data_IF_365232375682
#
_entry.id   IF_365232375682
#
_cell.length_a   1.000
_cell.length_b   1.000
_cell.length_c   1.000
_cell.angle_alpha   90.00
_cell.angle_beta   90.00
_cell.angle_gamma   90.00
#
_symmetry.space_group_name_H-M   'P 1'
#
loop_
_entity.id
_entity.type
_entity.pdbx_description
1 polymer ?
#
# COMPACT_ATOMS: atom_id res chain seq x y z
N UNK A 1 9.95 25.99 11.91
CA UNK A 1 11.26 24.86 12.34
C UNK A 1 10.75 24.00 13.20
N UNK A 2 9.55 24.52 14.19
CA UNK A 2 9.32 23.51 14.80
C UNK A 2 8.60 22.01 13.78
N UNK A 3 8.18 22.28 12.90
CA UNK A 3 7.83 21.30 11.97
C UNK A 3 8.39 20.41 11.24
N UNK A 4 9.72 21.01 10.89
CA UNK A 4 11.23 20.85 11.01
C UNK A 4 11.43 19.49 11.21
N UNK A 5 11.87 19.73 12.65
CA UNK A 5 12.22 19.00 14.07
C UNK A 5 11.03 17.87 13.76
N UNK A 6 9.76 17.79 14.24
CA UNK A 6 9.15 16.84 14.17
C UNK A 6 9.07 16.07 12.74
N UNK A 7 9.43 16.05 11.90
CA UNK A 7 9.51 15.38 10.96
C UNK A 7 10.77 14.29 10.66
N UNK A 8 11.93 15.09 11.07
CA UNK A 8 13.06 14.55 11.95
C UNK A 8 12.96 13.33 11.94
N UNK A 9 12.40 13.94 13.62
CA UNK A 9 12.27 13.25 14.69
C UNK A 9 11.26 11.90 14.41
N UNK A 10 10.62 11.65 13.33
CA UNK A 10 9.33 10.96 12.81
C UNK A 10 10.30 9.63 12.04
N UNK A 11 11.13 10.50 10.97
CA UNK A 11 12.40 9.93 10.73
C UNK A 11 13.15 9.27 10.95
N UNK A 12 13.99 9.16 12.11
CA UNK A 12 14.68 8.82 13.20
C UNK A 12 13.73 7.33 13.43
N UNK A 13 12.80 7.85 14.08
CA UNK A 13 11.94 6.71 14.79
C UNK A 13 11.48 5.39 14.63
N UNK A 14 11.16 6.14 12.47
CA UNK A 14 10.98 4.74 11.46
C UNK A 14 11.94 4.13 10.84
N UNK A 15 13.26 4.71 11.01
CA UNK A 15 14.40 4.12 11.00
C UNK A 15 14.69 2.89 11.94
N UNK A 16 14.93 3.63 13.02
CA UNK A 16 14.72 2.13 14.19
C UNK A 16 14.11 1.39 14.34
N UNK A 17 12.54 1.92 14.34
CA UNK A 17 11.46 1.06 13.90
C UNK A 17 11.29 -0.22 13.06
N UNK A 18 12.20 0.01 12.04
CA UNK A 18 12.55 -0.75 11.00
C UNK A 18 13.81 -1.24 11.32
N UNK A 19 14.60 -1.12 11.96
CA UNK A 19 15.75 -2.00 12.37
C UNK A 19 15.47 -2.74 13.45
N UNK A 20 14.55 -2.52 14.32
CA UNK A 20 13.97 -3.18 15.40
C UNK A 20 12.66 -4.70 14.67
N UNK A 21 11.76 -4.02 13.65
CA UNK A 21 11.48 -5.07 12.93
C UNK A 21 12.19 -5.98 12.24
N UNK A 22 13.46 -5.37 11.93
CA UNK A 22 14.13 -6.72 10.65
C UNK A 22 14.52 -7.82 11.65
N UNK A 23 15.23 -7.67 12.94
CA UNK A 23 15.77 -8.36 13.79
C UNK A 23 14.65 -9.46 14.35
N UNK A 24 13.62 -9.15 14.75
CA UNK A 24 12.25 -9.89 15.62
C UNK A 24 11.73 -10.60 14.10
N UNK A 25 11.42 -10.09 13.31
CA UNK A 25 11.22 -11.06 12.03
C UNK A 25 12.28 -11.75 11.56
N UNK A 26 13.35 -11.10 11.42
CA UNK A 26 14.39 -12.97 11.04
C UNK A 26 14.94 -13.40 11.92
N UNK A 27 14.49 -13.34 13.52
CA UNK A 27 14.75 -14.05 14.49
C UNK A 27 13.86 -15.04 14.55
N UNK A 28 12.68 -15.23 14.33
CA UNK A 28 11.61 -15.77 14.01
C UNK A 28 10.78 -16.90 12.87
N UNK A 29 11.79 -16.07 11.83
CA UNK A 29 11.73 -16.69 10.62
C UNK A 29 13.26 -17.58 10.83
N UNK A 30 14.14 -17.66 11.82
CA UNK A 30 15.37 -18.21 11.79
C UNK A 30 16.38 -17.94 11.38
N UNK A 31 16.48 -17.08 10.68
CA UNK A 31 17.59 -15.97 10.07
C UNK A 31 17.43 -15.91 8.92
N UNK A 32 18.32 -15.67 8.13
CA UNK A 32 17.97 -15.38 6.10
C UNK A 32 18.56 -16.33 5.31
N UNK A 33 19.14 -16.82 5.64
CA UNK A 33 19.10 -18.47 4.90
C UNK A 33 18.05 -19.67 4.81
N UNK A 34 17.31 -19.27 6.39
CA UNK A 34 16.28 -20.22 6.72
C UNK A 34 15.12 -19.75 5.81
N UNK A 35 14.77 -18.32 5.93
CA UNK A 35 14.00 -17.35 4.73
C UNK A 35 14.22 -17.95 3.45
N UNK A 36 15.41 -17.64 3.31
CA UNK A 36 15.43 -17.91 1.19
C UNK A 36 15.32 -19.23 1.13
N UNK A 37 15.48 -20.28 2.24
CA UNK A 37 15.20 -21.52 1.60
C UNK A 37 13.86 -22.18 1.72
N UNK A 38 13.22 -21.61 2.73
CA UNK A 38 11.76 -21.69 2.70
C UNK A 38 11.26 -20.93 1.48
N UNK A 39 11.39 -19.81 1.27
CA UNK A 39 10.94 -18.94 -0.35
C UNK A 39 11.26 -19.72 -1.34
N UNK A 40 12.17 -20.84 -1.50
CA UNK A 40 12.38 -21.67 -2.52
C UNK A 40 11.67 -22.98 -2.43
N UNK A 41 10.94 -23.24 -1.33
CA UNK A 41 10.02 -23.93 -1.71
C UNK A 41 8.15 -24.47 -1.62
N UNK A 42 8.05 -22.32 -1.41
CA UNK A 42 6.47 -21.70 -2.08
C UNK A 42 6.42 -22.35 -3.17
N UNK A 43 5.18 -22.29 -3.00
CA UNK A 43 3.88 -21.95 -4.54
C UNK A 43 3.09 -21.07 -4.09
N UNK A 44 2.97 -20.29 -5.34
CA UNK A 44 2.13 -19.14 -5.19
C UNK A 44 0.98 -19.77 -4.89
N UNK A 45 0.15 -18.85 -4.27
CA UNK A 45 -1.61 -19.27 -3.61
C UNK A 45 -2.21 -18.99 -5.15
N UNK A 46 -3.14 -19.90 -5.11
CA UNK A 46 -4.46 -19.39 -6.28
C UNK A 46 -5.36 -18.70 -5.86
N UNK A 47 -5.50 -18.02 -6.85
CA UNK A 47 -7.20 -17.11 -6.56
C UNK A 47 -8.11 -17.48 -7.29
N UNK A 48 -9.64 -17.71 -6.94
CA UNK A 48 -10.29 -18.49 -7.08
C UNK A 48 -12.09 -18.15 -6.73
N UNK A 49 -12.82 -18.90 -6.86
CA UNK A 49 -14.26 -18.62 -6.85
C UNK A 49 -14.37 -19.98 -5.78
N UNK A 50 -15.10 -20.06 -4.48
CA UNK A 50 -15.20 -20.95 -3.74
C UNK A 50 -16.82 -21.34 -3.28
N UNK A 51 -17.65 -22.60 -3.54
CA UNK A 51 -18.84 -22.28 -2.57
C UNK A 51 -18.91 -23.31 -1.61
N UNK A 52 -18.64 -21.87 -0.18
CA UNK A 52 -18.86 -22.24 1.06
C UNK A 52 -20.72 -23.01 1.24
N UNK A 53 -20.20 -24.28 1.77
CA UNK A 53 -21.24 -25.35 2.36
C UNK A 53 -21.15 -25.19 3.88
N UNK A 54 -22.39 -24.99 4.33
CA UNK A 54 -22.69 -25.61 5.87
C UNK A 54 -23.04 -26.92 6.15
N UNK A 55 -22.51 -26.91 6.97
CA UNK A 55 -23.00 -28.53 7.49
C UNK A 55 -24.30 -28.69 8.17
N UNK A 56 -25.08 -27.46 8.74
CA UNK A 56 -26.23 -27.30 8.61
C UNK A 56 -27.09 -26.06 8.58
N UNK A 57 -28.61 -25.80 8.21
CA UNK A 57 -28.70 -24.29 7.98
C UNK A 57 -29.13 -23.98 9.03
N UNK A 58 -29.12 -22.04 9.04
CA UNK A 58 -28.34 -21.53 10.50
C UNK A 58 -29.56 -20.61 10.51
N UNK A 59 -30.32 -20.40 11.69
CA UNK A 59 -31.39 -19.78 12.43
C UNK A 59 -31.24 -18.24 12.23
N UNK A 60 -30.38 -17.87 12.05
CA UNK A 60 -29.83 -16.35 11.50
C UNK A 60 -28.68 -15.86 10.49
N UNK A 61 -29.09 -14.97 10.07
CA UNK A 61 -28.24 -14.80 8.55
C UNK A 61 -26.48 -14.57 9.66
N UNK A 62 -25.68 -15.74 8.82
CA UNK A 62 -24.29 -15.64 9.37
C UNK A 62 -23.57 -14.65 8.27
N UNK A 63 -22.23 -14.31 9.24
CA UNK A 63 -21.59 -13.50 8.33
C UNK A 63 -20.39 -13.57 8.54
N UNK A 64 -19.62 -14.56 7.53
CA UNK A 64 -18.20 -15.04 7.41
C UNK A 64 -17.36 -13.97 6.97
N UNK A 65 -16.67 -13.88 8.23
CA UNK A 65 -15.12 -12.25 8.13
C UNK A 65 -14.56 -12.60 7.01
N UNK A 66 -14.04 -11.73 6.33
CA UNK A 66 -12.87 -11.60 5.02
C UNK A 66 -11.60 -12.10 6.34
N UNK A 67 -10.88 -12.87 5.75
CA UNK A 67 -9.56 -13.15 6.11
C UNK A 67 -9.48 -14.57 6.95
N UNK A 68 -11.08 -15.14 7.19
CA UNK A 68 -11.40 -16.61 7.74
C UNK A 68 -10.34 -17.45 7.05
N UNK A 69 -10.10 -18.68 7.91
CA UNK A 69 -9.49 -20.13 6.92
C UNK A 69 -10.80 -21.02 6.92
N UNK A 70 -10.76 -21.86 5.89
CA UNK A 70 -11.75 -22.76 5.35
C UNK A 70 -11.34 -23.87 5.13
N UNK A 71 -11.84 -25.32 5.33
CA UNK A 71 -10.83 -26.09 4.92
C UNK A 71 -11.33 -26.55 3.77
N UNK A 72 -10.62 -27.00 2.28
CA UNK A 72 -11.64 -27.16 1.11
C UNK A 72 -11.76 -28.97 1.68
N UNK A 73 -12.87 -29.09 0.53
CA UNK A 73 -13.52 -30.81 0.01
C UNK A 73 -12.02 -31.68 0.45
N UNK A 74 -11.25 -30.91 -0.89
CA UNK A 74 -9.95 -31.66 -1.26
C UNK A 74 -8.73 -32.05 -0.31
N UNK A 75 -9.01 -31.32 1.33
CA UNK A 75 -8.02 -31.21 2.33
C UNK A 75 -7.72 -30.40 2.19
N UNK A 76 -7.16 -29.24 1.23
CA UNK A 76 -6.79 -27.88 1.44
C UNK A 76 -6.78 -27.12 1.98
N UNK A 77 -6.30 -26.02 2.32
CA UNK A 77 -7.27 -24.82 2.91
C UNK A 77 -6.96 -23.51 2.04
N UNK A 78 -7.87 -23.39 2.51
CA UNK A 78 -8.27 -21.60 1.64
C UNK A 78 -8.78 -20.36 2.64
N UNK A 79 -7.93 -19.27 2.29
CA UNK A 79 -8.43 -18.03 3.05
C UNK A 79 -9.54 -17.31 2.47
N UNK A 80 -10.70 -16.65 2.75
CA UNK A 80 -12.17 -15.69 2.68
C UNK A 80 -11.16 -14.85 1.90
N UNK A 81 -11.41 -14.26 0.51
CA UNK A 81 -11.06 -12.83 0.12
C UNK A 81 -11.73 -11.39 -0.14
N UNK A 82 -12.66 -11.66 0.53
CA UNK A 82 -14.16 -11.10 1.29
C UNK A 82 -14.84 -11.33 1.86
N UNK A 83 -15.94 -10.54 2.40
CA UNK A 83 -16.80 -10.78 3.82
C UNK A 83 -18.11 -11.53 3.16
N UNK A 84 -18.44 -12.90 3.41
CA UNK A 84 -19.36 -13.91 2.80
C UNK A 84 -20.38 -13.69 3.81
N UNK A 85 -21.90 -13.37 3.49
CA UNK A 85 -23.16 -13.16 4.28
C UNK A 85 -24.12 -14.10 3.82
N UNK A 86 -24.58 -15.07 4.52
CA UNK A 86 -25.31 -15.87 4.25
C UNK A 86 -27.00 -15.76 4.99
N UNK A 87 -28.31 -15.77 4.12
CA UNK A 87 -29.33 -15.21 4.81
C UNK A 87 -29.76 -16.60 5.54
N UNK A 88 -30.64 -16.14 6.04
CA UNK A 88 -31.12 -17.34 6.99
C UNK A 88 -31.75 -18.28 6.25
N UNK A 89 -31.28 -19.83 6.63
CA UNK A 89 -31.52 -20.99 5.96
C UNK A 89 -31.21 -21.07 4.58
N UNK A 90 -29.93 -20.48 3.84
CA UNK A 90 -28.82 -21.01 3.53
C UNK A 90 -27.90 -21.64 3.40
N UNK A 91 -27.79 -22.58 3.27
CA UNK A 91 -26.22 -23.51 3.78
C UNK A 91 -25.21 -23.11 2.68
N UNK A 92 -25.25 -22.77 1.49
CA UNK A 92 -24.50 -22.45 0.54
C UNK A 92 -24.33 -20.80 0.05
N UNK A 93 -23.11 -20.39 -0.19
CA UNK A 93 -22.91 -18.96 -0.70
C UNK A 93 -21.79 -19.62 -1.67
N UNK A 94 -21.56 -17.95 -2.40
CA UNK A 94 -20.28 -18.28 -3.68
C UNK A 94 -19.37 -16.78 -2.70
N UNK A 95 -18.51 -17.33 -2.84
CA UNK A 95 -17.74 -16.11 -2.20
C UNK A 95 -15.88 -16.53 -2.91
N UNK A 96 -14.95 -15.07 -3.20
CA UNK A 96 -13.97 -15.63 -3.56
C UNK A 96 -12.70 -15.91 -2.00
N UNK A 97 -12.33 -16.74 -2.94
CA UNK A 97 -11.04 -17.44 -1.83
C UNK A 97 -9.91 -17.79 -2.47
N UNK A 98 -8.44 -17.59 -1.50
CA UNK A 98 -7.19 -18.08 -1.97
C UNK A 98 -6.92 -19.00 -1.37
N UNK A 99 -6.47 -19.99 -2.38
CA UNK A 99 -6.04 -21.44 -1.43
C UNK A 99 -4.65 -21.55 -1.62
N UNK A 100 -4.07 -21.77 -0.35
CA UNK A 100 -2.81 -21.69 -0.32
C UNK A 100 -2.48 -23.37 -0.94
N UNK A 101 -1.36 -23.12 -1.62
CA UNK A 101 -0.86 -24.30 -2.39
C UNK A 101 0.50 -24.90 -2.08
N UNK A 102 1.28 -24.50 -0.82
CA UNK A 102 2.64 -24.62 -0.51
C UNK A 102 2.46 -26.06 0.93
N UNK A 103 2.74 -26.60 0.68
CA UNK A 103 2.43 -28.35 1.69
C UNK A 103 2.54 -27.72 3.15
N UNK A 104 3.77 -27.04 3.20
CA UNK A 104 4.49 -26.93 4.73
C UNK A 104 3.74 -25.75 5.26
N UNK A 105 2.35 -24.49 4.72
CA UNK A 105 1.82 -24.03 5.32
C UNK A 105 0.42 -24.33 5.47
N UNK A 106 0.22 -25.22 4.38
CA UNK A 106 -1.48 -25.75 4.51
C UNK A 106 -1.14 -26.97 6.23
N UNK A 107 -0.16 -27.70 6.54
CA UNK A 107 -0.16 -27.96 7.59
C UNK A 107 -0.05 -27.53 9.33
N UNK A 108 0.11 -26.02 8.71
CA UNK A 108 0.60 -24.97 10.12
C UNK A 108 -0.99 -24.60 9.94
N UNK A 109 -1.36 -24.29 9.25
CA UNK A 109 -2.32 -23.57 9.33
C UNK A 109 -3.64 -23.97 9.98
N UNK A 110 -4.05 -23.80 10.79
CA UNK A 110 -5.60 -24.18 11.69
C UNK A 110 -6.66 -23.96 10.93
N UNK A 111 -7.70 -24.19 10.54
CA UNK A 111 -8.96 -23.63 10.36
C UNK A 111 -9.37 -22.85 11.05
N UNK A 112 -10.43 -21.53 11.28
CA UNK A 112 -10.70 -20.48 11.51
C UNK A 112 -12.29 -21.51 12.71
N UNK A 113 -12.48 -21.41 13.49
CA UNK A 113 -13.37 -21.83 14.75
C UNK A 113 -14.64 -21.17 14.10
N UNK A 114 -16.20 -21.10 13.37
CA UNK A 114 -16.78 -20.43 13.70
C UNK A 114 -17.69 -20.99 14.51
N UNK A 115 -17.96 -22.23 15.32
CA UNK A 115 -18.96 -22.54 15.67
C UNK A 115 -20.04 -23.74 15.30
N UNK A 116 -19.40 -23.90 13.87
CA UNK A 116 -20.07 -24.85 12.85
C UNK A 116 -19.38 -25.40 11.88
N UNK A 117 -19.55 -26.27 11.50
CA UNK A 117 -18.96 -27.15 10.63
C UNK A 117 -19.03 -26.42 9.05
N UNK A 118 -17.98 -25.72 8.32
CA UNK A 118 -17.84 -25.24 7.13
C UNK A 118 -16.80 -26.19 6.22
N UNK A 119 -17.33 -26.29 5.02
CA UNK A 119 -16.63 -26.84 4.11
C UNK A 119 -16.98 -25.81 3.19
N UNK A 120 -15.52 -25.71 2.20
CA UNK A 120 -15.39 -24.88 0.75
C UNK A 120 -14.99 -26.15 -0.36
N UNK A 121 -15.86 -25.82 -1.38
CA UNK A 121 -15.28 -26.50 -3.15
C UNK A 121 -14.67 -25.07 -3.56
N UNK A 122 -13.36 -25.64 -3.99
CA UNK A 122 -12.93 -24.43 -4.70
C UNK A 122 -12.57 -24.60 -6.57
N UNK A 123 -12.65 -23.53 -6.84
CA UNK A 123 -12.81 -23.56 -8.75
C UNK A 123 -11.50 -22.40 -8.88
N UNK A 124 -10.47 -23.12 -9.08
CA UNK A 124 -9.37 -21.84 -9.65
C UNK A 124 -9.94 -21.40 -10.29
N UNK A 125 -9.64 -19.96 -10.46
CA UNK A 125 -9.48 -18.82 -12.01
C UNK A 125 -8.37 -18.99 -12.30
N UNK A 126 -8.08 -20.24 -14.00
CA UNK A 126 -7.13 -20.82 -14.64
C UNK A 126 -6.50 -19.33 -15.08
N UNK A 127 -6.92 -18.47 -15.17
CA UNK A 127 -6.27 -17.36 -15.46
C UNK A 127 -5.34 -16.10 -14.80
N UNK A 128 -5.78 -16.67 -13.44
CA UNK A 128 -4.63 -16.25 -12.29
C UNK A 128 -3.42 -17.23 -12.40
N UNK A 129 -2.12 -16.62 -11.80
CA UNK A 129 -1.03 -16.88 -11.36
C UNK A 129 -0.06 -17.54 -12.17
N UNK A 130 0.65 -16.56 -12.74
CA UNK A 130 2.51 -16.90 -12.99
C UNK A 130 3.26 -18.28 -11.89
N UNK A 131 3.27 -19.00 -12.40
CA UNK A 131 4.26 -19.90 -11.25
C UNK A 131 3.06 -20.96 -11.03
N UNK A 132 2.12 -20.78 -10.88
CA UNK A 132 0.87 -21.94 -10.62
C UNK A 132 1.75 -23.32 -10.42
N UNK A 133 1.90 -23.91 -9.29
CA UNK A 133 2.34 -25.68 -9.17
C UNK A 133 3.79 -25.16 -9.33
N UNK A 134 4.56 -24.18 -9.77
CA UNK A 134 6.37 -24.27 -9.81
C UNK A 134 6.54 -23.32 -8.09
N UNK A 135 8.08 -24.38 -7.90
CA UNK A 135 8.37 -24.23 -6.79
C UNK A 135 9.62 -23.18 -6.85
N UNK A 136 9.89 -22.26 -6.06
CA UNK A 136 10.93 -20.57 -6.25
C UNK A 136 10.70 -20.38 -7.21
N UNK A 137 9.51 -19.73 -7.28
CA UNK A 137 8.97 -18.57 -8.39
C UNK A 137 9.06 -17.07 -7.77
N UNK A 138 9.41 -17.29 -5.89
CA UNK A 138 9.82 -16.06 -5.58
C UNK A 138 11.50 -15.79 -5.26
N UNK A 139 11.79 -16.60 -5.81
CA UNK A 139 13.40 -16.58 -5.75
C UNK A 139 14.51 -16.45 -7.03
N UNK A 140 13.29 -16.58 -7.78
CA UNK A 140 14.43 -16.83 -9.43
C UNK A 140 13.79 -15.63 -10.03
N UNK A 141 14.65 -15.11 -11.04
CA UNK A 141 14.41 -14.08 -11.62
C UNK A 141 14.54 -14.73 -13.08
N UNK A 142 14.26 -14.24 -14.63
CA UNK A 142 13.20 -13.05 -14.61
C UNK A 142 11.56 -13.19 -14.46
N UNK A 143 11.02 -12.51 -13.48
CA UNK A 143 9.89 -12.19 -13.37
C UNK A 143 9.08 -12.08 -14.66
N UNK A 144 7.60 -11.83 -14.74
CA UNK A 144 6.36 -12.23 -15.85
C UNK A 144 7.00 -11.88 -17.74
N UNK A 145 6.30 -12.74 -18.21
CA UNK A 145 6.17 -12.28 -19.90
C UNK A 145 5.24 -11.23 -20.04
N UNK A 146 5.77 -10.48 -21.05
CA UNK A 146 4.99 -9.19 -21.19
C UNK A 146 3.59 -9.52 -22.16
N UNK A 147 2.88 -11.19 -22.09
CA UNK A 147 1.83 -11.55 -22.45
C UNK A 147 1.08 -11.83 -21.66
N UNK A 148 1.33 -12.00 -20.07
CA UNK A 148 0.28 -12.31 -19.25
C UNK A 148 0.25 -11.70 -18.18
N UNK A 149 -0.88 -11.09 -18.04
CA UNK A 149 -1.32 -10.15 -16.66
C UNK A 149 -0.81 -10.47 -15.13
N UNK A 150 -0.75 -11.67 -15.11
CA UNK A 150 -0.72 -12.60 -13.91
C UNK A 150 0.65 -12.53 -13.36
N UNK A 151 1.67 -11.84 -13.25
CA UNK A 151 2.73 -11.88 -12.54
C UNK A 151 3.47 -10.60 -11.91
N UNK A 152 4.16 -10.80 -10.74
CA UNK A 152 5.11 -9.92 -10.35
C UNK A 152 6.17 -9.07 -10.90
N UNK A 153 5.58 -7.90 -10.83
CA UNK A 153 6.87 -7.14 -11.86
C UNK A 153 7.70 -7.13 -12.30
N UNK A 154 6.56 -7.35 -13.61
CA UNK A 154 7.78 -7.67 -15.01
C UNK A 154 9.08 -6.72 -15.08
N UNK A 155 9.87 -6.81 -15.61
CA UNK A 155 11.32 -6.09 -15.40
C UNK A 155 11.36 -4.72 -16.17
N UNK A 156 10.51 -4.98 -17.74
CA UNK A 156 10.04 -3.39 -17.99
C UNK A 156 9.32 -2.50 -17.15
N UNK A 157 8.30 -3.34 -16.70
CA UNK A 157 7.47 -2.37 -15.18
C UNK A 157 8.42 -2.03 -13.76
N UNK A 158 9.12 -2.81 -13.88
CA UNK A 158 9.85 -2.52 -12.87
C UNK A 158 11.08 -1.35 -13.42
N UNK A 159 11.57 -1.35 -14.03
CA UNK A 159 12.76 0.04 -14.86
C UNK A 159 11.49 0.98 -15.49
N UNK A 160 10.23 0.64 -15.73
CA UNK A 160 8.83 2.06 -15.53
C UNK A 160 8.91 2.73 -14.57
N UNK A 161 8.83 1.84 -13.59
CA UNK A 161 8.60 2.10 -11.73
C UNK A 161 10.11 3.10 -11.82
N UNK A 162 11.24 2.47 -11.95
CA UNK A 162 12.52 3.57 -11.13
C UNK A 162 12.49 4.90 -11.99
N UNK A 163 12.18 4.99 -13.34
CA UNK A 163 11.97 5.95 -14.20
C UNK A 163 10.77 7.12 -13.49
N UNK A 164 9.67 6.35 -12.98
CA UNK A 164 8.42 7.18 -12.97
C UNK A 164 8.41 7.82 -11.43
N UNK A 165 9.38 7.05 -10.67
CA UNK A 165 9.20 7.92 -9.07
C UNK A 165 9.92 8.57 -9.24
N UNK A 166 11.50 8.44 -9.54
CA UNK A 166 12.69 9.32 -10.10
C UNK A 166 12.16 10.48 -10.47
N UNK A 167 11.54 10.53 -11.38
CA UNK A 167 11.19 11.83 -12.60
C UNK A 167 9.60 12.04 -12.07
N UNK A 168 8.85 11.41 -11.87
CA UNK A 168 7.31 11.77 -11.47
C UNK A 168 7.53 12.80 -10.20
N UNK A 169 8.19 12.65 -9.30
CA UNK A 169 8.11 13.27 -7.98
C UNK A 169 8.32 14.30 -8.14
N UNK A 170 9.37 14.75 -8.63
CA UNK A 170 9.98 15.97 -9.53
C UNK A 170 8.51 17.44 -10.05
N UNK A 171 8.00 16.49 -10.71
CA UNK A 171 6.86 17.12 -11.44
C UNK A 171 5.50 17.57 -10.45
N UNK A 172 5.43 17.50 -9.41
CA UNK A 172 4.32 17.85 -8.13
C UNK A 172 4.83 18.95 -7.94
N UNK A 173 3.68 19.94 -7.64
CA UNK A 173 3.76 21.21 -7.04
C UNK A 173 4.31 21.19 -5.69
N UNK A 174 3.72 19.99 -4.48
CA UNK A 174 3.70 20.08 -3.70
C UNK A 174 5.26 19.76 -3.08
N UNK A 175 6.22 19.06 -3.50
CA UNK A 175 7.87 19.19 -3.55
C UNK A 175 8.28 20.28 -4.02
N UNK A 176 8.12 20.90 -5.17
CA UNK A 176 8.54 21.87 -5.94
C UNK A 176 8.82 23.12 -4.95
N UNK A 177 7.51 23.73 -4.29
CA UNK A 177 7.80 24.85 -3.33
C UNK A 177 8.76 24.30 -2.20
N UNK A 178 8.84 23.35 -1.41
CA UNK A 178 9.83 22.24 -0.50
C UNK A 178 11.29 22.79 -0.83
N UNK A 179 11.37 22.09 -2.45
CA UNK A 179 12.93 22.69 -3.09
C UNK A 179 13.12 23.99 -3.23
N UNK A 180 12.45 25.30 -3.11
CA UNK A 180 12.28 26.52 -3.36
C UNK A 180 12.73 27.01 -1.59
N UNK A 181 12.75 26.46 -0.47
CA UNK A 181 12.70 26.37 0.64
C UNK A 181 14.33 26.35 1.33
N UNK A 182 15.30 25.68 0.23
CA UNK A 182 16.25 25.43 0.45
C UNK A 182 17.20 26.97 0.40
N UNK A 183 18.33 27.21 1.34
CA UNK A 183 19.21 27.80 1.66
C UNK A 183 20.64 28.33 0.77
N UNK A 184 20.23 27.33 0.00
CA UNK A 184 21.43 27.24 -1.16
C UNK A 184 22.07 26.43 -1.79
N UNK A 185 22.60 25.73 -2.54
CA UNK A 185 23.05 24.80 -2.94
C UNK A 185 23.88 23.52 -2.48
N UNK A 186 24.82 24.28 -1.58
CA UNK A 186 25.71 22.91 -0.23
C UNK A 186 24.20 21.88 0.17
N UNK A 187 23.53 23.06 0.96
CA UNK A 187 22.25 22.47 1.93
C UNK A 187 21.65 21.68 0.72
N UNK A 188 21.51 21.47 0.04
CA UNK A 188 20.97 21.04 -1.53
C UNK A 188 21.61 19.36 -1.60
N UNK A 189 22.81 19.78 -1.45
CA UNK A 189 24.01 18.98 -2.06
C UNK A 189 23.95 17.65 -0.94
N UNK A 190 24.15 17.96 0.49
CA UNK A 190 24.40 17.00 1.43
C UNK A 190 23.19 16.86 1.26
N UNK A 191 21.51 17.56 1.69
CA UNK A 191 20.21 16.94 1.45
C UNK A 191 20.19 15.57 0.98
N UNK A 192 20.53 15.83 -0.58
CA UNK A 192 20.48 15.07 -1.56
C UNK A 192 21.00 13.83 -0.84
N UNK A 193 22.47 13.73 -0.76
CA UNK A 193 23.44 12.60 -0.27
C UNK A 193 23.10 11.92 0.50
N UNK A 194 22.62 12.53 2.34
CA UNK A 194 21.89 11.96 3.37
C UNK A 194 20.56 11.31 3.17
N UNK A 195 19.33 11.66 2.26
CA UNK A 195 18.30 11.51 2.27
C UNK A 195 18.76 9.95 1.38
N UNK A 196 19.25 10.05 -0.21
CA UNK A 196 19.28 8.94 -0.55
C UNK A 196 20.53 7.57 0.23
N UNK A 197 21.02 7.72 0.73
CA UNK A 197 22.14 7.04 2.03
C UNK A 197 20.73 6.52 2.93
N UNK A 198 19.97 7.35 3.56
CA UNK A 198 18.91 6.94 4.31
C UNK A 198 18.41 6.06 3.42
N UNK A 199 17.57 6.51 2.61
CA UNK A 199 16.53 5.73 1.71
C UNK A 199 16.77 4.63 1.34
N UNK A 200 18.61 4.07 0.62
CA UNK A 200 18.85 3.23 0.00
C UNK A 200 18.76 2.06 1.59
N UNK A 201 19.46 2.42 2.55
CA UNK A 201 19.24 1.58 3.73
C UNK A 201 17.99 0.90 4.46
N UNK A 202 16.60 1.68 4.26
CA UNK A 202 15.12 1.45 4.82
C UNK A 202 15.06 0.58 3.78
N UNK A 203 14.77 1.27 2.62
CA UNK A 203 14.04 0.17 1.55
C UNK A 203 14.91 -1.00 1.38
N UNK A 204 16.27 -1.43 1.60
CA UNK A 204 17.17 -2.60 1.81
C UNK A 204 16.49 -3.48 2.77
N UNK A 205 16.24 -2.87 3.88
CA UNK A 205 15.85 -3.62 5.31
C UNK A 205 14.38 -3.97 4.79
N UNK A 206 13.58 -3.17 4.38
CA UNK A 206 11.64 -3.02 4.33
C UNK A 206 11.84 -4.57 3.35
N UNK A 207 12.01 -4.70 1.83
CA UNK A 207 12.80 -5.71 1.59
C UNK A 207 12.80 -7.18 1.91
N UNK A 208 13.59 -7.13 2.98
CA UNK A 208 13.81 -8.24 4.00
C UNK A 208 13.07 -8.62 4.35
N UNK A 209 12.17 -7.57 5.46
CA UNK A 209 10.93 -7.76 6.22
C UNK A 209 9.87 -8.51 5.36
N UNK A 210 9.41 -7.77 4.24
CA UNK A 210 8.49 -8.27 3.42
C UNK A 210 8.68 -9.74 2.52
N UNK A 211 10.01 -9.70 2.58
CA UNK A 211 10.17 -11.20 2.29
C UNK A 211 10.04 -12.51 3.45
N UNK A 212 10.07 -11.99 4.55
CA UNK A 212 10.35 -13.07 5.40
C UNK A 212 8.36 -12.61 6.33
N UNK A 213 7.63 -11.83 5.91
CA UNK A 213 6.31 -11.46 6.30
C UNK A 213 5.50 -12.37 5.56
N UNK A 214 5.43 -12.76 4.26
CA UNK A 214 5.04 -14.10 3.43
C UNK A 214 5.29 -15.23 4.04
N UNK A 215 6.21 -15.38 4.31
CA UNK A 215 6.47 -16.66 5.36
C UNK A 215 5.68 -16.75 6.56
N UNK A 216 5.95 -15.72 7.81
CA UNK A 216 5.31 -15.96 8.86
C UNK A 216 3.75 -15.34 8.52
N UNK A 217 3.32 -14.57 7.29
CA UNK A 217 1.57 -14.51 7.80
C UNK A 217 1.23 -15.02 6.05
N UNK A 218 1.00 -16.17 5.76
CA UNK A 218 0.73 -16.63 4.71
C UNK A 218 -1.00 -16.53 4.32
N UNK A 219 -1.09 -16.20 3.21
CA UNK A 219 -3.01 -15.72 2.72
C UNK A 219 -3.05 -14.12 2.88
N UNK A 220 -2.24 -13.74 3.30
CA UNK A 220 -2.09 -12.10 3.33
C UNK A 220 -2.21 -11.44 2.16
N UNK A 221 -2.08 -12.04 1.17
CA UNK A 221 -2.36 -11.60 -0.27
C UNK A 221 -3.11 -10.85 -0.92
N UNK A 222 -4.60 -11.18 0.17
CA UNK A 222 -5.93 -10.68 -0.08
C UNK A 222 -5.98 -9.47 0.48
N UNK A 223 -4.88 -9.02 1.30
CA UNK A 223 -4.82 -7.43 2.18
C UNK A 223 -3.51 -7.09 2.28
N UNK A 224 -2.50 -6.98 0.97
CA UNK A 224 -1.37 -6.37 1.07
C UNK A 224 -0.86 -5.30 1.71
N UNK A 225 -1.78 -4.41 1.77
CA UNK A 225 -1.56 -3.22 1.92
C UNK A 225 -1.51 -3.36 4.04
N UNK A 226 -2.11 -4.18 4.34
CA UNK A 226 -2.33 -4.95 6.03
C UNK A 226 -0.89 -5.67 6.99
N UNK A 227 -0.01 -6.24 5.68
CA UNK A 227 0.91 -7.04 5.76
C UNK A 227 1.93 -5.86 7.00
N UNK A 228 2.83 -5.07 6.59
CA UNK A 228 3.00 -3.64 7.66
C UNK A 228 2.63 -4.06 9.01
N UNK A 229 1.58 -3.67 9.66
CA UNK A 229 0.63 -3.41 10.70
C UNK A 229 0.55 -4.80 11.32
N UNK A 230 0.23 -6.24 10.63
CA UNK A 230 -0.64 -7.22 10.85
C UNK A 230 0.98 -8.11 11.35
N UNK A 231 1.90 -7.55 10.89
CA UNK A 231 3.64 -8.26 11.40
C UNK A 231 3.91 -7.77 12.51
N UNK A 232 4.40 -6.36 12.27
CA UNK A 232 4.22 -5.70 13.84
C UNK A 232 3.70 -6.55 14.81
N UNK A 233 2.35 -6.45 14.90
CA UNK A 233 1.47 -6.77 15.48
C UNK A 233 1.74 -8.58 16.29
N UNK A 234 2.09 -8.85 15.30
CA UNK A 234 2.64 -10.34 15.30
C UNK A 234 3.69 -10.93 15.88
N UNK A 235 4.78 -10.59 15.25
CA UNK A 235 6.32 -11.14 15.75
C UNK A 235 6.85 -9.80 17.03
N UNK A 236 6.10 -8.87 17.39
CA UNK A 236 6.20 -8.30 18.91
C UNK A 236 5.47 -9.05 20.13
N UNK A 237 4.37 -9.75 19.57
CA UNK A 237 3.40 -10.90 20.19
C UNK A 237 4.21 -11.65 20.60
N UNK A 238 4.82 -12.52 19.54
CA UNK A 238 5.46 -13.67 19.65
C UNK A 238 6.65 -13.33 20.64
N UNK A 239 7.29 -12.32 20.49
CA UNK A 239 8.29 -11.80 20.96
C UNK A 239 8.27 -11.11 22.87
N UNK A 240 6.75 -11.45 23.06
CA UNK A 240 6.04 -10.94 24.45
C UNK A 240 6.65 -9.63 24.54
N UNK A 241 6.37 -8.70 23.97
CA UNK A 241 6.22 -7.33 24.10
C UNK A 241 5.14 -6.56 23.31
N UNK A 242 3.67 -7.26 23.20
CA UNK A 242 2.95 -6.62 22.38
C UNK A 242 2.97 -5.03 22.45
N UNK A 243 3.11 -4.68 23.49
CA UNK A 243 3.36 -2.76 23.29
C UNK A 243 4.23 -2.23 22.34
N UNK A 244 5.02 -2.93 22.16
CA UNK A 244 6.23 -2.69 20.91
C UNK A 244 5.78 -2.40 19.32
N UNK A 245 4.49 -3.11 18.85
CA UNK A 245 3.46 -3.27 17.53
C UNK A 245 3.35 -1.97 17.82
N UNK A 246 2.50 -1.18 18.32
CA UNK A 246 1.73 0.72 18.89
C UNK A 246 3.07 1.20 18.71
N UNK A 247 4.02 1.07 19.05
CA UNK A 247 4.87 2.45 18.74
C UNK A 247 5.70 2.07 17.61
N UNK A 248 6.00 0.86 17.42
CA UNK A 248 6.58 0.59 16.03
C UNK A 248 6.05 1.55 14.48
N UNK A 249 4.16 1.45 15.17
CA UNK A 249 3.61 1.88 14.24
C UNK A 249 3.06 3.61 14.20
N UNK A 250 3.07 3.89 15.33
CA UNK A 250 2.90 5.39 15.63
C UNK A 250 3.96 5.65 14.84
N UNK A 251 5.25 6.11 14.39
CA UNK A 251 5.82 7.28 13.54
C UNK A 251 5.22 7.06 11.83
N UNK A 252 4.91 6.00 11.30
CA UNK A 252 4.43 5.96 10.08
C UNK A 252 3.09 6.60 10.31
N UNK A 253 2.33 6.10 11.10
CA UNK A 253 0.87 6.89 10.88
C UNK A 253 0.74 8.23 11.45
N UNK A 254 1.96 8.70 12.13
CA UNK A 254 2.19 9.97 12.07
C UNK A 254 2.78 10.75 10.56
N UNK A 255 3.64 10.37 10.06
CA UNK A 255 4.23 10.46 9.18
C UNK A 255 3.11 10.73 8.06
N UNK A 256 1.62 9.51 7.81
CA UNK A 256 0.83 9.73 7.05
C UNK A 256 0.25 10.92 7.42
N UNK A 257 -0.61 11.07 8.69
CA UNK A 257 -0.79 12.31 9.36
C UNK A 257 -0.60 13.58 8.61
N UNK A 258 0.67 13.76 8.70
CA UNK A 258 1.91 15.19 8.31
C UNK A 258 1.31 15.03 6.83
N UNK A 259 1.21 14.19 5.80
CA UNK A 259 1.27 14.26 4.62
C UNK A 259 -0.70 14.87 3.91
N UNK A 260 -1.30 13.89 5.12
CA UNK A 260 -2.59 14.61 4.92
C UNK A 260 -3.13 15.54 5.14
N UNK A 261 -2.61 16.32 6.38
CA UNK A 261 -2.68 17.77 6.65
C UNK A 261 -2.06 18.87 5.43
N UNK A 262 -0.78 17.98 4.81
CA UNK A 262 0.05 19.10 4.01
C UNK A 262 -1.13 19.10 2.41
N UNK A 263 -1.79 17.84 2.41
CA UNK A 263 -2.61 17.48 0.99
C UNK A 263 -4.17 18.51 1.13
N UNK A 264 -4.52 18.57 2.32
CA UNK A 264 -5.89 19.27 2.30
C UNK A 264 -5.38 20.42 2.61
N UNK A 265 -4.49 21.20 3.11
CA UNK A 265 -4.39 22.34 3.23
C UNK A 265 -4.12 22.73 1.69
N UNK A 266 -3.38 22.28 0.97
CA UNK A 266 -3.38 22.34 -0.30
C UNK A 266 -4.46 22.47 -1.10
N UNK A 267 -5.23 21.34 -1.24
CA UNK A 267 -6.63 21.76 -1.97
C UNK A 267 -6.96 23.04 -1.94
N UNK A 268 -7.32 23.00 -0.10
CA UNK A 268 -8.21 23.99 0.45
C UNK A 268 -7.85 25.50 -0.25
N UNK A 269 -5.77 25.71 -0.42
CA UNK A 269 -5.42 26.55 -0.60
C UNK A 269 -6.05 26.89 -2.10
N UNK A 270 -5.77 26.32 -3.00
CA UNK A 270 -5.94 25.98 -4.65
C UNK A 270 -7.15 26.30 -5.01
N UNK A 271 -8.59 25.79 -3.63
CA UNK A 271 -10.07 26.50 -4.15
C UNK A 271 -10.14 27.81 -3.09
N UNK A 272 -9.21 27.90 -2.52
CA UNK A 272 -9.71 29.52 -1.74
C UNK A 272 -9.15 30.47 -2.43
N UNK A 273 -7.61 30.68 -2.57
CA UNK A 273 -6.62 31.18 -3.11
C UNK A 273 -7.22 31.52 -4.54
N UNK A 274 -6.87 30.41 -5.33
CA UNK A 274 -6.80 30.43 -6.88
C UNK A 274 -7.93 30.29 -7.52
N UNK A 275 -9.20 30.03 -7.15
CA UNK A 275 -10.35 29.95 -7.39
C UNK A 275 -10.97 30.98 -6.64
N UNK A 276 -11.29 30.65 -5.76
CA UNK A 276 -12.18 31.68 -5.14
C UNK A 276 -11.64 33.79 -4.87
N UNK A 277 -10.74 33.48 -4.41
CA UNK A 277 -10.02 34.77 -4.49
C UNK A 277 -9.22 35.55 -5.78
N UNK A 278 -9.18 34.82 -6.58
CA UNK A 278 -8.32 35.39 -7.69
C UNK A 278 -9.62 35.33 -8.90
N UNK A 279 -10.61 34.41 -8.86
CA UNK A 279 -11.42 34.43 -10.10
C UNK A 279 -12.77 35.11 -9.31
N UNK A 280 -13.51 35.17 -8.40
CA UNK A 280 -14.43 35.29 -7.54
C UNK A 280 -14.78 36.83 -7.11
N UNK A 281 -14.05 36.82 -5.97
CA UNK A 281 -13.66 38.27 -5.01
C UNK A 281 -12.32 38.11 -4.68
N UNK A 282 -11.38 39.30 -5.65
CA UNK A 282 -10.17 39.46 -5.17
C UNK A 282 -10.03 40.24 -3.90
N UNK A 283 -11.37 41.04 -3.50
CA UNK A 283 -11.42 41.78 -2.40
C UNK A 283 -11.71 41.30 -1.15
N UNK A 284 -11.87 39.79 -1.30
CA UNK A 284 -12.23 39.15 -0.12
C UNK A 284 -11.58 38.87 1.26
N UNK A 285 -12.04 39.41 2.24
CA UNK A 285 -11.66 40.14 3.66
C UNK A 285 -10.81 38.45 4.07
N UNK A 286 -10.06 39.02 4.64
CA UNK A 286 -9.71 37.58 5.47
C UNK A 286 -9.78 36.47 6.27
N UNK A 287 -10.55 37.63 7.08
CA UNK A 287 -11.50 36.57 7.64
C UNK A 287 -12.76 35.69 6.89
N UNK A 288 -13.07 35.80 5.85
CA UNK A 288 -13.94 35.11 5.13
C UNK A 288 -13.02 33.96 4.22
N UNK A 289 -11.79 34.72 3.81
CA UNK A 289 -11.10 33.39 3.22
C UNK A 289 -10.86 31.73 4.11
N UNK A 290 -10.44 32.64 5.71
CA UNK A 290 -9.96 31.49 6.51
C UNK A 290 -11.17 30.64 6.98
N UNK A 291 -12.29 31.43 6.74
CA UNK A 291 -13.69 30.43 6.93
C UNK A 291 -13.97 29.65 6.07
N UNK A 292 -13.58 29.78 4.93
CA UNK A 292 -13.75 29.38 3.32
C UNK A 292 -12.97 28.15 3.48
N UNK A 293 -11.45 28.14 3.75
CA UNK A 293 -10.73 27.46 3.85
C UNK A 293 -10.88 26.64 5.11
N UNK A 294 -11.60 26.32 6.08
CA UNK A 294 -11.70 25.31 6.50
C UNK A 294 -13.18 24.30 6.61
N UNK A 295 -13.92 25.28 5.77
CA UNK A 295 -15.10 24.67 5.16
C UNK A 295 -14.58 23.91 4.29
N UNK A 296 -14.25 24.25 3.45
CA UNK A 296 -13.63 23.22 2.36
C UNK A 296 -12.64 22.06 2.94
N UNK A 297 -11.29 22.79 3.44
CA UNK A 297 -10.86 21.21 3.78
C UNK A 297 -11.52 20.48 4.98
N UNK A 298 -12.82 20.97 5.71
CA UNK A 298 -13.70 20.02 6.06
C UNK A 298 -14.56 19.37 5.08
N UNK A 299 -15.20 19.70 4.23
CA UNK A 299 -16.15 18.92 3.39
C UNK A 299 -15.09 17.90 2.39
N UNK A 300 -13.77 18.69 1.88
CA UNK A 300 -12.82 16.83 1.41
C UNK A 300 -12.49 16.32 1.99
N UNK A 301 -12.25 16.93 3.64
CA UNK A 301 -11.92 15.59 4.05
C UNK A 301 -13.12 14.82 4.53
N UNK A 302 -14.42 14.94 4.70
CA UNK A 302 -15.51 14.82 4.94
C UNK A 302 -15.80 13.36 3.46
N UNK A 303 -15.44 13.87 2.27
CA UNK A 303 -15.66 12.99 0.85
C UNK A 303 -14.40 12.14 1.22
N UNK A 304 -13.40 12.19 2.02
CA UNK A 304 -12.09 11.09 1.47
C UNK A 304 -12.52 10.34 2.74
N UNK A 305 -13.52 10.22 3.84
CA UNK A 305 -13.82 9.35 4.34
C UNK A 305 -14.98 8.63 4.28
N UNK A 306 -15.83 9.10 3.18
CA UNK A 306 -16.72 8.58 2.56
C UNK A 306 -16.13 7.64 1.21
N UNK A 307 -15.22 8.42 0.43
CA UNK A 307 -14.63 6.91 -0.23
C UNK A 307 -13.71 5.91 0.26
N UNK A 308 -13.33 6.04 1.41
CA UNK A 308 -12.02 5.08 2.29
C UNK A 308 -13.84 3.71 2.60
N UNK A 309 -14.77 3.55 2.15
CA UNK A 309 -15.83 3.27 2.66
C UNK A 309 -16.13 2.00 1.88
N UNK A 310 -15.31 2.16 0.28
CA UNK A 310 -15.40 1.21 -0.74
C UNK A 310 -14.41 1.49 -1.38
N UNK A 311 -12.60 1.31 -0.54
CA UNK A 311 -11.92 1.27 -0.83
C UNK A 311 -10.99 -0.09 -2.74
N UNK A 312 -10.32 0.71 -3.46
CA UNK A 312 -9.61 -0.38 -4.50
C UNK A 312 -8.77 -1.34 -4.10
N UNK A 313 -8.67 -2.51 -4.61
CA UNK A 313 -8.12 -3.57 -4.44
C UNK A 313 -6.94 -3.29 -4.12
N UNK A 314 -6.13 -2.35 -4.80
CA UNK A 314 -4.79 -2.35 -4.09
C UNK A 314 -4.74 -0.14 -4.28
N UNK A 315 -4.40 0.23 -3.07
CA UNK A 315 -4.08 1.60 -2.42
C UNK A 315 -2.80 2.22 -3.62
N UNK A 316 -2.21 1.16 -4.34
CA UNK A 316 -0.80 1.62 -5.35
C UNK A 316 -1.16 2.02 -6.32
N UNK A 317 -2.39 1.16 -6.71
CA UNK A 317 -3.16 1.99 -8.23
C UNK A 317 -3.43 3.28 -8.19
N UNK A 318 -3.95 3.59 -6.85
CA UNK A 318 -4.65 5.05 -6.95
C UNK A 318 -3.47 6.30 -6.92
N UNK A 319 -2.20 5.99 -5.94
CA UNK A 319 -0.77 6.70 -6.29
C UNK A 319 -0.38 6.66 -7.24
N UNK A 320 -0.13 5.43 -8.18
CA UNK A 320 0.77 5.36 -9.33
C UNK A 320 -0.67 6.41 -10.32
N UNK A 321 -1.57 6.28 -10.13
CA UNK A 321 -2.46 7.46 -11.31
C UNK A 321 -2.77 8.74 -10.62
N UNK A 322 -2.84 9.26 -9.31
CA UNK A 322 -2.65 10.31 -8.87
C UNK A 322 -1.11 10.91 -9.39
N UNK A 323 -0.10 10.26 -8.67
CA UNK A 323 1.29 10.48 -9.64
C UNK A 323 1.38 11.29 -10.76
N UNK A 324 0.90 10.07 -11.43
CA UNK A 324 1.20 10.01 -13.02
C UNK A 324 0.77 10.85 -13.69
N UNK A 325 -0.37 11.52 -13.43
CA UNK A 325 -1.00 12.52 -13.43
C UNK A 325 -0.97 13.95 -13.39
N UNK A 326 -0.48 14.23 -12.20
CA UNK A 326 0.31 15.33 -11.51
C UNK A 326 2.46 15.15 -12.43
N UNK A 327 2.50 14.43 -12.73
CA UNK A 327 3.59 13.94 -13.72
C UNK A 327 3.38 14.09 -14.76
N UNK A 328 2.67 13.96 -15.61
CA UNK A 328 2.09 14.27 -16.59
C UNK A 328 1.74 15.76 -17.40
N UNK A 329 0.78 16.30 -16.39
CA UNK A 329 0.47 17.64 -16.50
C UNK A 329 1.56 18.60 -16.23
N UNK A 330 2.24 18.38 -14.92
CA UNK A 330 3.10 19.52 -14.56
C UNK A 330 4.82 19.39 -14.77
N UNK A 331 5.64 18.50 -15.21
CA UNK A 331 6.62 17.69 -15.38
C UNK A 331 7.10 18.87 -16.71
N UNK A 332 6.40 18.15 -17.66
CA UNK A 332 7.05 19.21 -18.63
C UNK A 332 7.18 20.82 -19.09
N UNK A 333 5.59 21.47 -18.52
CA UNK A 333 5.40 22.91 -18.69
C UNK A 333 6.94 23.12 -17.45
N UNK A 334 6.54 22.67 -16.50
CA UNK A 334 8.09 22.99 -15.06
C UNK A 334 9.37 22.92 -16.15
N UNK A 335 9.75 22.09 -16.94
CA UNK A 335 11.13 21.64 -17.38
C UNK A 335 11.23 22.42 -18.35
N UNK A 336 10.52 22.35 -19.15
CA UNK A 336 10.54 23.34 -20.45
C UNK A 336 10.53 25.27 -19.90
N UNK A 337 9.75 25.52 -18.96
CA UNK A 337 9.58 26.81 -18.39
C UNK A 337 11.04 27.48 -17.75
N UNK A 338 12.00 26.09 -17.52
CA UNK A 338 13.06 26.62 -16.46
C UNK A 338 14.37 26.61 -17.31
N UNK A 339 14.68 25.84 -18.61
CA UNK A 339 15.19 25.51 -19.47
C UNK A 339 15.05 26.13 -20.82
N UNK A 340 13.78 26.11 -21.08
CA UNK A 340 13.31 26.45 -22.55
C UNK A 340 13.08 28.18 -22.64
N UNK A 341 13.86 28.96 -23.22
CA UNK A 341 13.35 30.68 -23.32
C UNK A 341 12.07 31.12 -23.87
N UNK A 342 11.70 29.94 -24.50
CA UNK A 342 10.69 30.39 -26.30
C UNK A 342 9.45 29.78 -25.30
N UNK A 343 9.42 29.32 -23.87
CA UNK A 343 7.94 28.73 -24.06
C UNK A 343 7.01 29.73 -23.81
N UNK A 344 5.67 29.23 -23.92
CA UNK A 344 4.62 30.33 -24.24
C UNK A 344 3.82 29.94 -23.22
N UNK A 345 2.89 30.58 -22.39
CA UNK A 345 1.82 30.47 -21.39
C UNK A 345 0.73 29.24 -22.54
N UNK A 346 0.59 30.02 -23.24
CA UNK A 346 -0.89 28.80 -23.80
C UNK A 346 -0.28 27.30 -24.55
N UNK A 347 1.15 27.54 -25.01
CA UNK A 347 1.90 25.95 -25.15
C UNK A 347 1.95 25.41 -24.47
N UNK A 348 2.35 25.78 -22.71
CA UNK A 348 2.14 25.13 -21.58
C UNK A 348 0.78 24.99 -21.20
N UNK A 349 -0.11 25.57 -21.83
CA UNK A 349 -1.82 24.78 -21.32
C UNK A 349 -1.98 23.84 -22.17
N UNK A 350 -1.89 24.28 -23.51
CA UNK A 350 -1.85 22.92 -24.23
C UNK A 350 -1.23 21.80 -24.42
N UNK A 351 0.11 22.06 -23.99
CA UNK A 351 0.43 20.54 -23.38
C UNK A 351 0.33 20.01 -22.11
N UNK A 352 -0.41 20.52 -21.23
CA UNK A 352 -1.21 20.15 -19.95
C UNK A 352 -2.52 19.49 -20.18
N UNK A 353 -3.24 19.85 -21.25
CA UNK A 353 -4.45 19.36 -21.63
C UNK A 353 -4.47 17.64 -22.66
N UNK A 354 -3.29 18.10 -23.68
CA UNK A 354 -2.57 16.41 -24.26
C UNK A 354 -2.67 17.02 -25.50
#
# INVERSE_FOLDING_TARGET
RAVVWTDVMQGIVMGVGVIILLFLTLGQVGGLTKATEQLKEMTPPETGIGIVTLGQAQTETITLPKGGWLRLSDGGIARLAEQASLAKGETRIEAKLLKITTPAEVDRIEPTDFGFTVTATFTADETKGYGSGRKGVYVSAPGPHPEREDGFLNVWIAISFFFFWAFGSAGQPSNMVRLMAFKGTNVLRNAILAVSVYYTVIYLLLVVIFCCARILLPGMEVDSDRIMPELAAKVTGDAGVPWLAGLLLAAPFAAVMSSVDSFLLMVSSAVVRDIYQNRVNPNASEKRLKRLSYLVTAVVGILAMLAVLNPPQYLQDLIVFATSGLAGCFLMPVLLGLYWPQITAKGAIAGMLG
#
